data_IF_683377010724
#
_entry.id   IF_683377010724
#
_cell.length_a   1.000
_cell.length_b   1.000
_cell.length_c   1.000
_cell.angle_alpha   90.00
_cell.angle_beta   90.00
_cell.angle_gamma   90.00
#
_symmetry.space_group_name_H-M   'P 1'
#
loop_
_entity.id
_entity.type
_entity.pdbx_description
1 polymer ?
#
# COMPACT_ATOMS: atom_id res chain seq x y z
N UNK A 1 -12.42 -28.74 -16.01
CA UNK A 1 -13.46 -27.65 -15.93
C UNK A 1 -12.71 -26.92 -14.85
N UNK A 2 -11.14 -25.59 -15.51
CA UNK A 2 -10.50 -25.19 -14.41
C UNK A 2 -9.73 -24.24 -15.34
N UNK A 3 -10.58 -22.89 -15.08
CA UNK A 3 -9.90 -21.90 -15.74
C UNK A 3 -11.03 -20.64 -15.67
N UNK A 4 -11.82 -20.48 -15.04
CA UNK A 4 -12.84 -19.09 -14.40
C UNK A 4 -11.71 -18.27 -13.06
N UNK A 5 -12.00 -19.15 -12.24
CA UNK A 5 -11.76 -18.73 -10.70
C UNK A 5 -10.29 -18.35 -10.36
N UNK A 6 -9.40 -19.13 -11.61
CA UNK A 6 -7.80 -18.58 -10.80
C UNK A 6 -7.33 -17.27 -12.19
N UNK A 7 -8.35 -16.97 -12.69
CA UNK A 7 -7.77 -15.23 -13.35
C UNK A 7 -8.25 -14.38 -12.52
N UNK A 8 -9.53 -14.40 -12.15
CA UNK A 8 -10.43 -13.54 -11.48
C UNK A 8 -9.10 -13.15 -10.43
N UNK A 9 -9.19 -14.12 -9.49
CA UNK A 9 -7.71 -14.10 -8.15
C UNK A 9 -6.80 -13.37 -8.28
N UNK A 10 -5.97 -13.69 -9.43
CA UNK A 10 -5.00 -12.92 -9.81
C UNK A 10 -5.07 -11.32 -10.47
N UNK A 11 -6.49 -11.22 -11.47
CA UNK A 11 -6.75 -9.82 -11.57
C UNK A 11 -7.09 -8.97 -10.02
N UNK A 12 -7.87 -9.61 -9.34
CA UNK A 12 -7.84 -8.92 -7.83
C UNK A 12 -6.36 -9.04 -6.76
N UNK A 13 -5.95 -9.82 -6.95
CA UNK A 13 -4.01 -9.40 -5.92
C UNK A 13 -3.24 -8.58 -6.99
N UNK A 14 -3.29 -8.33 -8.11
CA UNK A 14 -2.96 -7.30 -8.86
C UNK A 14 -3.37 -5.69 -8.56
N UNK A 15 -4.93 -5.70 -8.43
CA UNK A 15 -5.49 -4.86 -8.01
C UNK A 15 -5.36 -4.43 -6.85
N UNK A 16 -5.19 -5.17 -5.72
CA UNK A 16 -4.84 -5.24 -4.64
C UNK A 16 -3.60 -4.90 -4.24
N UNK A 17 -2.14 -5.08 -5.21
CA UNK A 17 -1.07 -4.45 -4.89
C UNK A 17 -1.03 -3.11 -5.66
N UNK A 18 -1.77 -2.93 -6.36
CA UNK A 18 -1.12 -1.60 -7.14
C UNK A 18 -1.60 -0.85 -6.49
N UNK A 19 -3.46 -0.86 -6.03
CA UNK A 19 -3.78 0.24 -4.99
C UNK A 19 -3.11 0.24 -3.97
N UNK A 20 -2.12 -0.32 -3.57
CA UNK A 20 -1.82 -0.18 -2.12
C UNK A 20 -0.46 0.01 -2.17
N UNK A 21 -0.11 -0.12 -3.53
CA UNK A 21 1.62 0.82 -4.00
C UNK A 21 1.23 2.64 -4.23
N UNK A 22 -0.01 2.58 -5.01
CA UNK A 22 -0.67 4.15 -4.83
C UNK A 22 -0.81 4.51 -3.90
N UNK A 23 -1.36 4.17 -2.76
CA UNK A 23 -1.53 4.31 -1.12
C UNK A 23 0.02 5.04 -0.92
N UNK A 24 0.92 4.04 -0.78
CA UNK A 24 2.04 4.18 -0.15
C UNK A 24 2.77 5.36 -0.79
N UNK A 25 3.03 5.83 -2.19
CA UNK A 25 3.45 6.67 -3.21
C UNK A 25 2.34 8.06 -2.81
N UNK A 26 1.65 8.27 -2.31
CA UNK A 26 0.99 9.20 -2.22
C UNK A 26 1.15 9.57 -0.59
N UNK A 27 1.42 8.95 0.23
CA UNK A 27 1.53 9.15 1.72
C UNK A 27 2.97 9.60 1.51
N UNK A 28 4.50 8.94 0.56
CA UNK A 28 5.23 9.38 0.73
C UNK A 28 5.81 10.81 -0.06
N UNK A 29 4.84 11.35 -1.15
CA UNK A 29 4.48 12.18 -1.81
C UNK A 29 4.43 13.54 -0.90
N UNK A 30 3.20 13.17 0.09
CA UNK A 30 2.48 14.07 0.92
C UNK A 30 3.77 14.62 1.93
N UNK A 31 4.46 13.80 2.48
CA UNK A 31 5.30 13.90 3.81
C UNK A 31 6.63 14.70 3.01
N UNK A 32 7.11 14.47 1.54
CA UNK A 32 7.96 15.46 1.16
C UNK A 32 7.51 17.29 0.90
N UNK A 33 5.65 17.26 0.91
CA UNK A 33 5.33 18.91 0.49
C UNK A 33 4.93 19.74 1.80
N UNK A 34 5.06 18.45 3.02
CA UNK A 34 4.43 19.28 4.13
C UNK A 34 5.62 19.90 5.18
N UNK A 35 5.58 21.05 5.46
CA UNK A 35 6.38 21.50 6.73
C UNK A 35 6.83 20.23 7.89
N UNK A 36 8.05 20.49 8.09
CA UNK A 36 8.69 19.01 9.13
C UNK A 36 7.24 18.73 10.33
N UNK A 37 6.98 19.76 11.01
CA UNK A 37 5.70 19.63 11.90
C UNK A 37 4.89 18.90 11.73
N UNK A 38 4.45 19.23 10.64
CA UNK A 38 3.53 18.53 10.21
C UNK A 38 3.24 16.88 9.84
N UNK A 39 4.62 17.05 8.63
CA UNK A 39 4.76 15.63 8.33
C UNK A 39 5.32 15.09 9.53
N UNK A 40 5.58 15.31 10.91
CA UNK A 40 5.84 14.41 12.05
C UNK A 40 4.56 14.18 12.31
N UNK A 41 3.83 15.22 12.50
CA UNK A 41 2.01 14.85 13.05
C UNK A 41 1.93 13.67 12.31
N UNK A 42 1.30 13.52 10.71
CA UNK A 42 1.60 12.56 9.74
C UNK A 42 2.20 11.43 9.99
N UNK A 43 3.44 11.39 10.32
CA UNK A 43 4.65 9.97 10.51
C UNK A 43 4.01 9.36 12.13
N UNK A 44 3.47 10.36 12.66
CA UNK A 44 3.01 9.56 14.24
C UNK A 44 1.61 8.78 13.99
N UNK A 45 0.25 9.64 13.26
CA UNK A 45 -0.40 9.09 13.01
C UNK A 45 -1.03 8.17 12.37
N UNK A 46 0.19 8.00 11.05
CA UNK A 46 -0.19 6.99 10.21
C UNK A 46 1.01 6.08 10.25
N UNK A 47 2.03 6.36 10.30
CA UNK A 47 3.65 5.41 10.17
C UNK A 47 3.28 4.07 10.47
N UNK A 48 2.57 3.67 11.42
CA UNK A 48 2.51 2.22 11.83
C UNK A 48 1.78 1.56 11.06
N UNK A 49 0.55 2.11 10.33
CA UNK A 49 -0.36 1.76 9.11
C UNK A 49 0.28 1.07 7.62
N UNK A 50 1.56 2.52 7.64
CA UNK A 50 1.40 2.46 6.48
C UNK A 50 3.21 1.21 5.87
N UNK A 51 3.78 0.86 7.51
CA UNK A 51 4.72 -0.04 7.84
C UNK A 51 3.70 -1.68 7.49
N UNK A 52 2.98 -1.87 8.30
CA UNK A 52 1.58 -3.05 8.38
C UNK A 52 1.50 -3.44 6.84
N UNK A 53 0.55 -2.15 6.02
CA UNK A 53 0.57 -2.44 4.43
C UNK A 53 2.11 -3.17 3.72
N UNK A 54 3.26 -2.47 3.93
CA UNK A 54 4.11 -2.69 3.24
C UNK A 54 4.55 -4.24 3.90
N UNK A 55 4.40 -4.99 4.97
CA UNK A 55 4.29 -6.08 5.51
C UNK A 55 3.26 -7.12 4.80
N UNK A 56 2.16 -6.53 4.98
CA UNK A 56 0.91 -7.42 4.15
C UNK A 56 1.12 -7.38 2.44
N UNK A 57 2.00 -6.58 1.61
CA UNK A 57 1.93 -6.48 0.35
C UNK A 57 3.34 -7.44 0.50
N UNK A 58 4.18 -7.60 1.01
CA UNK A 58 5.22 -7.97 0.87
C UNK A 58 4.84 -10.11 1.37
N UNK A 59 4.73 -10.18 2.08
CA UNK A 59 3.52 -11.49 2.37
C UNK A 59 2.95 -11.93 1.49
N UNK A 60 2.42 -10.92 -0.09
CA UNK A 60 1.38 -11.59 -1.23
C UNK A 60 2.50 -11.59 -2.14
N UNK A 61 3.57 -11.11 -2.14
CA UNK A 61 4.51 -11.61 -3.18
C UNK A 61 5.83 -12.57 -3.23
N UNK A 62 5.97 -13.57 -1.17
CA UNK A 62 6.68 -14.61 -1.15
C UNK A 62 4.79 -16.03 -1.42
#
# INVERSE_FOLDING_TARGET
MESKETVYFNEEASIARDAANEALAAFDALLARLPPTDADALRRSMGLKMEQLKAELKQLED
#
